data_IF_834678417288
#
_entry.id   IF_834678417288
#
_cell.length_a   1.000
_cell.length_b   1.000
_cell.length_c   1.000
_cell.angle_alpha   90.00
_cell.angle_beta   90.00
_cell.angle_gamma   90.00
#
_symmetry.space_group_name_H-M   'P 1'
#
loop_
_entity.id
_entity.type
_entity.pdbx_description
1 polymer ?
#
# COMPACT_ATOMS: atom_id res chain seq x y z
N UNK A 1 31.74 13.40 29.41
CA UNK A 1 31.09 13.75 28.16
C UNK A 1 31.18 12.62 26.89
N UNK A 2 32.10 11.88 26.79
CA UNK A 2 32.03 10.46 25.55
C UNK A 2 30.77 9.80 25.93
N UNK A 3 30.85 8.77 26.94
CA UNK A 3 29.58 8.28 27.10
C UNK A 3 28.41 8.39 27.70
N UNK A 4 28.12 9.90 27.67
CA UNK A 4 26.48 10.45 27.48
C UNK A 4 26.21 10.88 25.54
N UNK A 5 27.30 11.11 25.64
CA UNK A 5 27.10 11.16 23.80
C UNK A 5 26.72 9.87 23.36
N UNK A 6 27.42 8.84 23.58
CA UNK A 6 27.25 7.29 23.36
C UNK A 6 26.27 6.62 24.05
N UNK A 7 25.29 7.11 24.96
CA UNK A 7 23.82 6.69 25.65
C UNK A 7 23.02 7.48 24.33
N UNK A 8 22.94 8.85 24.13
CA UNK A 8 22.07 9.76 23.27
C UNK A 8 22.49 9.03 21.95
N UNK A 9 22.95 8.28 21.37
CA UNK A 9 23.14 8.06 20.20
C UNK A 9 22.25 6.67 20.07
N UNK A 10 22.61 5.80 21.60
CA UNK A 10 21.34 4.20 21.48
C UNK A 10 20.33 4.51 21.64
N UNK A 11 19.68 5.73 22.27
CA UNK A 11 17.71 6.15 22.52
C UNK A 11 17.59 6.46 20.59
N UNK A 12 18.70 6.95 20.24
CA UNK A 12 17.90 7.83 18.89
C UNK A 12 17.99 6.52 17.69
N UNK A 13 18.77 5.48 18.12
CA UNK A 13 18.79 4.26 16.88
C UNK A 13 17.63 3.79 16.49
N UNK A 14 16.46 3.97 17.65
CA UNK A 14 15.27 2.55 16.98
C UNK A 14 14.47 3.33 16.10
N UNK A 15 14.45 5.04 15.82
CA UNK A 15 13.63 5.82 15.21
C UNK A 15 14.00 5.53 13.25
N UNK A 16 14.77 4.73 13.24
CA UNK A 16 15.09 5.26 11.34
C UNK A 16 15.12 3.40 11.25
N UNK A 17 14.55 2.20 11.70
CA UNK A 17 14.72 1.15 11.71
C UNK A 17 13.39 0.11 11.48
N UNK A 18 12.19 0.72 10.98
CA UNK A 18 11.21 0.18 10.81
C UNK A 18 11.01 -0.11 9.65
N UNK A 19 11.78 -1.46 8.71
CA UNK A 19 11.56 -2.19 7.58
C UNK A 19 10.06 -2.14 7.61
N UNK A 20 8.76 -1.05 6.90
CA UNK A 20 8.42 -1.48 6.75
C UNK A 20 8.04 -2.93 5.79
N UNK A 21 7.16 -3.80 6.98
CA UNK A 21 6.84 -4.93 5.96
C UNK A 21 6.42 -5.07 5.18
N UNK A 22 6.56 -5.86 3.99
CA UNK A 22 5.18 -5.48 2.36
C UNK A 22 5.32 -7.09 2.02
N UNK A 23 4.23 -6.82 1.62
CA UNK A 23 3.89 -8.68 1.14
C UNK A 23 4.78 -8.56 -0.49
N UNK A 24 4.77 -9.72 -0.14
CA UNK A 24 5.93 -10.85 -1.69
C UNK A 24 5.24 -10.28 -2.68
N UNK A 25 3.70 -10.54 -2.95
CA UNK A 25 3.11 -10.50 -4.01
C UNK A 25 2.50 -8.94 -4.48
N UNK A 26 2.26 -8.51 -3.37
CA UNK A 26 1.37 -6.89 -3.63
C UNK A 26 2.27 -6.07 -2.88
N UNK A 27 3.15 -4.99 -3.62
CA UNK A 27 3.56 -4.18 -2.78
C UNK A 27 3.61 -2.82 -3.81
N UNK A 28 4.08 -1.73 -2.92
CA UNK A 28 4.37 -0.43 -3.96
C UNK A 28 5.74 -0.57 -4.43
N UNK A 29 5.66 0.20 -5.64
CA UNK A 29 7.01 0.44 -6.27
C UNK A 29 7.43 1.82 -6.08
N UNK A 30 8.49 2.28 -6.70
CA UNK A 30 9.41 3.36 -6.64
C UNK A 30 8.22 5.36 -6.54
N UNK A 31 7.27 4.57 -7.47
CA UNK A 31 6.30 5.75 -7.78
C UNK A 31 4.85 5.73 -6.55
N UNK A 32 4.82 4.53 -5.76
CA UNK A 32 4.12 4.71 -4.48
C UNK A 32 2.73 4.38 -5.46
N UNK A 33 3.02 3.39 -6.50
CA UNK A 33 1.60 2.94 -6.56
C UNK A 33 1.49 1.37 -6.65
N UNK A 34 0.80 0.00 -6.69
CA UNK A 34 0.33 -1.45 -6.34
C UNK A 34 1.26 -1.92 -7.60
N UNK A 35 1.93 -2.86 -7.18
CA UNK A 35 2.46 -3.70 -8.14
C UNK A 35 2.29 -5.24 -7.38
N UNK A 36 2.09 -5.81 -8.45
CA UNK A 36 1.61 -7.49 -8.44
C UNK A 36 2.91 -7.94 -8.99
N UNK A 37 3.48 -8.99 -8.29
CA UNK A 37 4.52 -10.17 -8.68
C UNK A 37 3.46 -11.30 -9.84
N UNK A 38 4.05 -11.99 -10.50
CA UNK A 38 3.43 -12.87 -10.99
C UNK A 38 4.47 -14.09 -10.99
N UNK A 39 3.41 -15.39 -10.67
CA UNK A 39 4.18 -16.51 -10.50
C UNK A 39 4.93 -17.49 -11.80
N UNK A 40 5.86 -18.53 -11.65
CA UNK A 40 6.62 -18.87 -12.88
C UNK A 40 5.52 -19.12 -13.95
N UNK A 41 4.41 -19.54 -13.42
CA UNK A 41 3.34 -20.01 -14.75
C UNK A 41 2.48 -18.71 -15.37
N UNK A 42 3.09 -16.89 -14.77
CA UNK A 42 2.66 -16.08 -14.61
C UNK A 42 0.69 -15.61 -14.35
N UNK A 43 0.59 -15.91 -13.26
CA UNK A 43 -0.31 -16.31 -12.48
C UNK A 43 -0.50 -14.92 -11.40
N UNK A 44 -1.50 -14.17 -10.91
CA UNK A 44 -1.14 -12.78 -10.60
C UNK A 44 -1.83 -12.54 -9.32
N UNK A 45 -1.92 -12.38 -8.39
CA UNK A 45 -3.29 -11.40 -7.72
C UNK A 45 -4.21 -10.31 -8.26
N UNK A 46 -4.93 -10.48 -9.01
CA UNK A 46 -5.69 -9.85 -9.64
C UNK A 46 -6.46 -8.44 -9.01
N UNK A 47 -6.23 -7.59 -9.88
CA UNK A 47 -6.31 -5.94 -9.21
C UNK A 47 -7.91 -5.56 -9.61
N UNK A 48 -8.62 -5.42 -8.63
CA UNK A 48 -9.84 -4.73 -8.54
C UNK A 48 -10.05 -2.88 -8.07
N UNK A 49 -8.92 -2.24 -8.25
CA UNK A 49 -8.74 -0.93 -8.03
C UNK A 49 -10.13 -0.58 -9.39
N UNK A 50 -10.33 -0.92 -10.16
CA UNK A 50 -11.79 -0.19 -11.28
C UNK A 50 -12.67 -0.88 -11.37
N UNK A 51 -13.09 -2.00 -10.57
CA UNK A 51 -14.37 -2.98 -10.64
C UNK A 51 -15.47 -1.60 -10.01
N UNK A 52 -16.37 -1.63 -10.77
CA UNK A 52 -18.17 -1.10 -10.24
C UNK A 52 -18.26 -0.15 -11.32
N UNK A 53 -18.90 0.49 -11.65
CA UNK A 53 -20.19 1.52 -12.41
C UNK A 53 -18.45 2.61 -12.86
N UNK A 54 -18.66 2.41 -13.59
CA UNK A 54 -17.05 3.58 -15.02
C UNK A 54 -16.01 3.46 -13.79
N UNK A 55 -15.20 1.99 -13.25
CA UNK A 55 -14.80 2.34 -11.93
C UNK A 55 -14.45 2.84 -11.03
N UNK A 56 -15.81 3.42 -10.49
CA UNK A 56 -16.18 4.40 -9.20
C UNK A 56 -15.52 5.90 -9.75
N UNK A 57 -15.14 6.55 -11.01
CA UNK A 57 -14.50 7.37 -11.41
C UNK A 57 -16.16 8.58 -11.08
N UNK A 58 -17.03 8.12 -11.68
CA UNK A 58 -18.12 8.78 -11.56
C UNK A 58 -19.22 8.53 -10.79
N UNK A 59 -19.89 9.69 -10.29
CA UNK A 59 -21.33 8.93 -9.73
C UNK A 59 -22.16 7.95 -10.09
N UNK A 60 -22.95 7.34 -9.37
CA UNK A 60 -23.97 6.63 -10.11
C UNK A 60 -24.73 7.61 -10.85
N UNK A 61 -25.66 7.07 -12.05
CA UNK A 61 -27.07 7.25 -12.06
C UNK A 61 -27.65 7.32 -11.47
N UNK A 62 -28.62 8.46 -11.17
CA UNK A 62 -29.63 8.70 -10.50
C UNK A 62 -30.71 7.46 -10.84
N UNK A 63 -31.40 6.45 -10.30
CA UNK A 63 -32.49 5.94 -10.45
C UNK A 63 -33.84 6.46 -10.40
N UNK A 64 -34.17 5.74 -11.42
CA UNK A 64 -36.17 6.51 -11.39
C UNK A 64 -37.17 5.94 -10.46
N UNK A 65 -36.29 5.14 -9.68
CA UNK A 65 -36.89 3.98 -8.38
C UNK A 65 -36.64 4.52 -7.05
N UNK A 66 -37.24 4.74 -6.66
CA UNK A 66 -36.87 5.20 -4.75
C UNK A 66 -37.42 4.25 -4.31
N UNK A 67 -36.94 3.84 -3.12
CA UNK A 67 -37.80 2.95 -2.02
C UNK A 67 -38.51 3.98 -1.29
N UNK A 68 -39.77 3.62 -1.20
CA UNK A 68 -41.12 4.08 -1.07
C UNK A 68 -40.91 3.75 0.82
#
# INVERSE_FOLDING_TARGET
MKKQLMILFLFISPLITIAQWQSEWVYYNSQGKLSYKSDPLGNKIPDFSMVGYKGGLIDLPKSSVQLV
#
